data_IF_385961589870
#
_entry.id   IF_385961589870
#
_cell.length_a   1.000
_cell.length_b   1.000
_cell.length_c   1.000
_cell.angle_alpha   90.00
_cell.angle_beta   90.00
_cell.angle_gamma   90.00
#
_symmetry.space_group_name_H-M   'P 1'
#
loop_
_entity.id
_entity.type
_entity.pdbx_description
1 polymer ?
#
# COMPACT_ATOMS: atom_id res chain seq x y z
N UNK A 1 -7.05 -13.83 -24.77
CA UNK A 1 -6.91 -13.44 -23.34
C UNK A 1 -5.40 -13.58 -23.21
N UNK A 2 -4.65 -13.17 -22.15
CA UNK A 2 -3.38 -13.69 -21.87
C UNK A 2 -4.05 -14.03 -20.06
N UNK A 3 -3.26 -14.95 -19.55
CA UNK A 3 -3.10 -15.45 -18.48
C UNK A 3 -2.24 -15.41 -18.17
N UNK A 4 -2.18 -14.85 -16.32
CA UNK A 4 -0.89 -14.36 -15.89
C UNK A 4 -1.36 -15.86 -14.28
N UNK A 5 -0.13 -16.08 -13.88
CA UNK A 5 0.00 -16.50 -12.68
C UNK A 5 0.32 -15.95 -11.76
N UNK A 6 0.55 -15.95 -10.50
CA UNK A 6 1.47 -15.14 -9.79
C UNK A 6 3.06 -14.49 -10.06
N UNK A 7 3.71 -15.80 -10.72
CA UNK A 7 5.05 -15.31 -10.97
C UNK A 7 4.87 -14.74 -12.61
N UNK A 8 4.28 -15.27 -13.07
CA UNK A 8 4.24 -14.35 -14.39
C UNK A 8 3.84 -12.68 -14.34
N UNK A 9 2.68 -12.72 -13.24
CA UNK A 9 2.46 -11.10 -12.54
C UNK A 9 3.45 -10.41 -12.03
N UNK A 10 4.21 -11.38 -11.41
CA UNK A 10 5.37 -10.34 -10.53
C UNK A 10 6.45 -10.19 -11.58
N UNK A 11 6.52 -11.12 -12.87
CA UNK A 11 7.83 -10.87 -13.72
C UNK A 11 7.64 -9.45 -14.52
N UNK A 12 6.30 -9.05 -14.78
CA UNK A 12 5.91 -8.11 -15.19
C UNK A 12 5.67 -7.15 -14.68
N UNK A 13 5.63 -6.96 -13.57
CA UNK A 13 5.18 -5.76 -12.64
C UNK A 13 6.99 -5.24 -11.50
N UNK A 14 8.02 -4.91 -12.20
CA UNK A 14 9.30 -4.56 -11.71
C UNK A 14 9.01 -3.42 -11.26
N UNK A 15 9.76 -3.00 -10.34
CA UNK A 15 9.27 -1.78 -9.36
C UNK A 15 9.25 -0.12 -9.80
N UNK A 16 10.57 -0.20 -10.80
CA UNK A 16 10.62 1.13 -11.01
C UNK A 16 9.41 1.60 -12.28
N UNK A 17 9.10 0.62 -13.07
CA UNK A 17 8.80 1.03 -14.53
C UNK A 17 7.06 0.99 -13.61
N UNK A 18 6.50 0.31 -12.19
CA UNK A 18 5.16 0.29 -12.00
C UNK A 18 5.08 1.52 -11.48
N UNK A 19 6.40 1.69 -10.78
CA UNK A 19 6.46 3.29 -10.03
C UNK A 19 6.05 4.49 -10.87
N UNK A 20 6.58 4.22 -12.08
CA UNK A 20 6.27 5.37 -13.71
C UNK A 20 4.99 5.32 -13.95
N UNK A 21 4.73 3.60 -13.79
CA UNK A 21 3.06 3.88 -14.87
C UNK A 21 1.96 4.29 -13.55
N UNK A 22 1.94 4.05 -12.61
CA UNK A 22 1.55 4.68 -11.13
C UNK A 22 1.41 5.95 -11.37
N UNK A 23 2.40 6.72 -11.69
CA UNK A 23 2.57 7.84 -11.83
C UNK A 23 1.86 8.63 -12.88
N UNK A 24 2.32 8.38 -14.00
CA UNK A 24 1.46 8.37 -15.58
C UNK A 24 -0.04 8.29 -15.24
N UNK A 25 -0.44 6.76 -14.88
CA UNK A 25 -2.04 7.11 -14.58
C UNK A 25 -2.68 8.06 -13.06
N UNK A 26 -2.14 8.59 -12.48
CA UNK A 26 -2.14 9.40 -11.18
C UNK A 26 -2.19 10.71 -11.96
N UNK A 27 -1.16 10.75 -12.95
CA UNK A 27 -1.42 12.13 -13.65
C UNK A 27 -2.78 12.30 -14.59
N UNK A 28 -2.88 11.22 -15.25
CA UNK A 28 -3.94 11.23 -16.62
C UNK A 28 -5.00 11.24 -15.75
N UNK A 29 -4.96 10.26 -15.01
CA UNK A 29 -6.62 9.99 -13.92
C UNK A 29 -7.14 8.79 -14.84
N UNK A 30 -8.07 8.66 -14.09
CA UNK A 30 -8.83 7.63 -14.66
C UNK A 30 -10.43 7.35 -13.75
N UNK A 31 -11.79 6.78 -13.98
CA UNK A 31 -13.14 7.11 -13.78
C UNK A 31 -12.62 5.28 -12.77
N UNK A 32 -12.68 5.85 -11.55
CA UNK A 32 -13.13 5.05 -10.77
C UNK A 32 -14.52 4.62 -10.09
N UNK A 33 -15.35 4.29 -9.47
CA UNK A 33 -16.64 3.81 -9.18
C UNK A 33 -16.33 3.28 -7.63
N UNK A 34 -17.21 3.66 -6.63
CA UNK A 34 -17.13 3.07 -5.61
C UNK A 34 -17.43 1.35 -5.68
N UNK A 35 -16.61 0.83 -5.26
CA UNK A 35 -15.97 -0.40 -4.75
C UNK A 35 -17.84 -1.39 -4.88
N UNK A 36 -18.21 -2.15 -4.95
CA UNK A 36 -19.13 -3.00 -4.61
C UNK A 36 -18.85 -3.91 -3.83
N UNK A 37 -19.64 -4.03 -2.71
CA UNK A 37 -19.25 -5.03 -1.89
C UNK A 37 -20.49 -5.93 -1.31
N UNK A 38 -21.05 -7.22 -1.83
CA UNK A 38 -21.61 -8.14 -1.42
C UNK A 38 -21.48 -9.25 -0.96
N UNK A 39 -22.41 -9.49 0.40
CA UNK A 39 -22.41 -10.43 1.29
C UNK A 39 -22.57 -11.57 1.12
N UNK A 40 -21.95 -12.94 1.12
CA UNK A 40 -22.34 -14.21 0.44
C UNK A 40 -22.83 -15.23 2.09
N UNK A 41 -24.25 -15.51 1.67
CA UNK A 41 -24.70 -15.85 3.31
C UNK A 41 -24.42 -17.33 3.10
N UNK A 42 -24.19 -17.97 4.26
CA UNK A 42 -23.82 -19.58 4.24
C UNK A 42 -25.97 -20.11 4.37
N UNK A 43 -26.10 -21.53 4.64
CA UNK A 43 -27.23 -22.04 4.45
C UNK A 43 -28.27 -21.53 5.77
N UNK A 44 -27.48 -21.39 6.82
CA UNK A 44 -28.19 -20.97 8.16
C UNK A 44 -28.63 -19.23 8.24
N UNK A 45 -28.54 -18.76 6.94
CA UNK A 45 -27.99 -17.47 6.90
C UNK A 45 -27.36 -16.36 7.49
N UNK A 46 -26.12 -16.71 8.27
CA UNK A 46 -25.17 -16.36 8.64
C UNK A 46 -24.50 -15.71 7.67
N UNK A 47 -23.27 -14.61 7.81
CA UNK A 47 -22.79 -14.07 6.58
C UNK A 47 -21.17 -15.33 6.35
N UNK A 48 -21.04 -16.13 5.39
CA UNK A 48 -19.88 -16.73 5.23
C UNK A 48 -18.47 -15.84 4.69
N UNK A 49 -19.04 -14.49 3.89
CA UNK A 49 -17.64 -14.49 3.17
C UNK A 49 -18.45 -12.86 2.52
N UNK A 50 -17.13 -12.26 1.77
CA UNK A 50 -17.90 -11.15 1.19
C UNK A 50 -16.97 -10.98 -0.16
N UNK A 51 -17.71 -10.75 -1.14
CA UNK A 51 -17.14 -10.30 -2.62
C UNK A 51 -16.92 -8.84 -3.05
N UNK A 52 -16.03 -8.51 -3.44
CA UNK A 52 -15.44 -6.86 -3.57
C UNK A 52 -15.32 -6.82 -5.10
N UNK A 53 -15.87 -5.87 -5.87
CA UNK A 53 -15.74 -5.74 -7.32
C UNK A 53 -15.55 -4.40 -7.21
N UNK A 54 -14.53 -3.79 -8.05
CA UNK A 54 -13.57 -2.76 -7.95
C UNK A 54 -13.29 -2.37 -9.04
N UNK A 55 -14.23 -2.13 -10.23
CA UNK A 55 -13.90 -1.19 -11.25
C UNK A 55 -12.99 -0.09 -11.47
N UNK A 56 -12.14 -0.02 -12.74
CA UNK A 56 -11.87 1.41 -12.92
C UNK A 56 -11.59 1.05 -14.44
N UNK A 57 -11.32 2.19 -14.96
CA UNK A 57 -11.12 2.55 -16.61
C UNK A 57 -10.98 3.96 -17.05
N UNK A 58 -9.87 3.83 -17.84
CA UNK A 58 -9.80 5.38 -19.06
C UNK A 58 -10.57 5.14 -20.09
N UNK A 59 -11.42 6.31 -20.52
CA UNK A 59 -12.75 6.24 -21.72
C UNK A 59 -11.57 5.76 -23.04
N UNK A 60 -12.03 4.72 -23.85
CA UNK A 60 -11.15 4.74 -25.07
C UNK A 60 -9.19 3.97 -25.15
N UNK A 61 -9.52 3.32 -24.08
CA UNK A 61 -8.25 2.55 -23.42
C UNK A 61 -8.75 1.39 -22.71
N UNK A 62 -8.47 1.38 -21.87
CA UNK A 62 -8.28 -0.20 -21.06
C UNK A 62 -9.31 -0.21 -19.82
N UNK A 63 -9.98 -1.08 -19.51
CA UNK A 63 -11.04 -1.29 -18.13
C UNK A 63 -10.45 -2.20 -17.82
N UNK A 64 -10.74 -2.30 -16.20
CA UNK A 64 -10.12 -3.37 -14.97
C UNK A 64 -11.41 -3.81 -14.19
N UNK A 65 -11.32 -4.75 -13.56
CA UNK A 65 -11.98 -5.43 -12.48
C UNK A 65 -11.36 -5.89 -12.06
N UNK A 66 -10.96 -5.73 -10.11
CA UNK A 66 -10.37 -6.47 -9.63
C UNK A 66 -11.40 -7.50 -8.91
N UNK A 67 -11.82 -8.52 -8.80
CA UNK A 67 -12.42 -9.44 -8.12
C UNK A 67 -12.08 -10.26 -7.04
N UNK A 68 -12.86 -9.64 -5.56
CA UNK A 68 -11.83 -10.13 -4.33
C UNK A 68 -12.93 -10.70 -3.44
N UNK A 69 -12.82 -12.00 -3.26
CA UNK A 69 -13.16 -13.38 -2.26
C UNK A 69 -12.63 -12.95 -0.72
N UNK A 70 -13.57 -12.83 0.39
CA UNK A 70 -12.81 -12.48 1.49
C UNK A 70 -13.47 -13.38 2.35
N UNK A 71 -12.96 -14.70 3.05
CA UNK A 71 -14.08 -16.03 3.73
C UNK A 71 -12.99 -15.69 5.00
N UNK A 72 -13.24 -15.13 6.01
CA UNK A 72 -12.48 -15.45 7.25
C UNK A 72 -12.23 -16.44 7.67
N UNK A 73 -13.35 -17.60 7.93
CA UNK A 73 -13.44 -19.47 8.00
C UNK A 73 -12.31 -19.67 7.61
N UNK A 74 -12.12 -19.23 6.16
CA UNK A 74 -10.56 -20.21 5.67
C UNK A 74 -9.42 -20.72 6.40
N UNK A 75 -9.37 -19.42 7.44
CA UNK A 75 -8.16 -20.00 7.60
C UNK A 75 -8.05 -21.07 8.71
N UNK A 76 -9.40 -21.53 9.28
CA UNK A 76 -9.71 -22.42 10.39
C UNK A 76 -9.34 -23.95 9.05
N UNK A 77 -9.47 -23.83 7.45
CA UNK A 77 -8.73 -24.81 7.20
C UNK A 77 -7.62 -24.67 6.52
N UNK A 78 -6.57 -23.91 6.67
CA UNK A 78 -5.76 -23.82 6.49
C UNK A 78 -5.65 -22.76 4.97
N UNK A 79 -6.40 -22.33 4.73
CA UNK A 79 -6.34 -21.72 3.27
C UNK A 79 -6.44 -20.08 3.62
N UNK A 80 -6.23 -19.26 2.42
CA UNK A 80 -5.83 -18.09 2.74
C UNK A 80 -7.47 -17.43 2.81
N UNK A 81 -7.59 -16.29 3.73
CA UNK A 81 -8.86 -15.72 3.93
C UNK A 81 -9.09 -14.79 2.96
N UNK A 82 -8.16 -14.83 1.79
CA UNK A 82 -8.73 -13.65 1.00
C UNK A 82 -7.84 -14.32 -0.48
N UNK A 83 -8.83 -14.06 -1.40
CA UNK A 83 -8.64 -14.63 -3.15
C UNK A 83 -8.90 -13.75 -4.08
N UNK A 84 -8.08 -13.44 -5.21
CA UNK A 84 -8.72 -12.54 -5.90
C UNK A 84 -8.04 -12.50 -7.72
N UNK A 85 -8.66 -12.08 -8.34
CA UNK A 85 -8.47 -11.88 -9.58
C UNK A 85 -8.39 -10.68 -10.29
N UNK A 86 -7.27 -10.09 -11.40
CA UNK A 86 -7.64 -9.45 -11.70
C UNK A 86 -7.83 -9.06 -13.40
N UNK A 87 -9.40 -8.96 -14.22
CA UNK A 87 -9.55 -8.78 -15.26
C UNK A 87 -8.91 -7.64 -16.37
N UNK A 88 -8.26 -7.70 -17.14
CA UNK A 88 -8.62 -5.92 -18.01
C UNK A 88 -9.46 -6.20 -19.58
N UNK A 89 -9.59 -5.24 -19.77
CA UNK A 89 -10.68 -5.34 -21.25
C UNK A 89 -10.17 -4.14 -22.12
N UNK A 90 -10.61 -4.08 -23.45
CA UNK A 90 -10.73 -3.15 -23.80
C UNK A 90 -11.56 -2.28 -24.09
N UNK A 91 -11.42 -1.13 -23.31
CA UNK A 91 -12.68 -0.11 -23.20
C UNK A 91 -13.76 0.10 -24.23
N UNK A 92 -13.08 -0.29 -24.84
CA UNK A 92 -13.95 0.63 -26.54
C UNK A 92 -14.67 -0.71 -26.96
N UNK A 93 -14.14 -2.01 -26.60
CA UNK A 93 -14.95 -2.80 -27.53
C UNK A 93 -15.45 -3.99 -25.81
N UNK A 94 -15.02 -3.62 -25.45
CA UNK A 94 -15.04 -5.12 -23.59
C UNK A 94 -14.49 -6.25 -24.53
N UNK A 95 -13.49 -6.09 -25.38
CA UNK A 95 -12.89 -7.93 -25.67
C UNK A 95 -11.58 -8.37 -24.29
N UNK A 96 -11.85 -9.04 -23.68
CA UNK A 96 -11.06 -9.30 -22.63
C UNK A 96 -9.71 -9.66 -22.89
N UNK A 97 -8.70 -9.02 -22.44
CA UNK A 97 -7.11 -8.61 -22.67
C UNK A 97 -6.55 -9.82 -22.27
N UNK A 98 -6.33 -9.40 -20.79
CA UNK A 98 -5.91 -9.85 -19.64
C UNK A 98 -6.80 -10.38 -18.70
N UNK A 99 -5.96 -11.69 -18.14
CA UNK A 99 -6.21 -12.21 -16.60
C UNK A 99 -4.95 -12.08 -15.45
N UNK A 100 -4.89 -11.57 -14.45
CA UNK A 100 -3.70 -11.42 -13.80
C UNK A 100 -4.16 -12.48 -12.52
N UNK A 101 -2.95 -12.39 -11.73
CA UNK A 101 -3.48 -13.24 -10.14
C UNK A 101 -3.58 -11.43 -9.06
N UNK A 102 -4.70 -11.59 -8.96
CA UNK A 102 -4.81 -10.00 -8.29
C UNK A 102 -4.17 -9.73 -6.61
N UNK A 103 -3.96 -10.98 -6.37
CA UNK A 103 -2.87 -11.00 -5.00
C UNK A 103 -1.50 -10.34 -5.14
N UNK A 104 -0.76 -10.89 -5.93
CA UNK A 104 0.23 -10.77 -6.71
C UNK A 104 0.44 -9.19 -7.00
N UNK A 105 -0.51 -8.89 -7.91
CA UNK A 105 -0.85 -7.46 -8.46
C UNK A 105 -1.04 -6.12 -7.10
N UNK A 106 -1.96 -6.97 -6.15
CA UNK A 106 -2.15 -5.91 -4.74
C UNK A 106 -1.08 -5.80 -4.44
N UNK A 107 -0.18 -6.76 -3.81
CA UNK A 107 1.22 -6.65 -2.83
C UNK A 107 2.10 -5.99 -3.90
N UNK A 108 2.38 -6.01 -5.20
CA UNK A 108 3.22 -5.06 -5.98
C UNK A 108 2.52 -3.88 -5.87
N UNK A 109 1.87 -3.45 -6.35
CA UNK A 109 1.09 -2.04 -6.57
C UNK A 109 1.11 -0.93 -5.38
N UNK A 110 0.92 -2.08 -4.33
CA UNK A 110 0.73 -1.44 -2.76
C UNK A 110 1.86 -0.49 -2.46
N UNK A 111 3.13 -1.64 -2.52
CA UNK A 111 4.56 -1.19 -1.83
C UNK A 111 4.73 -0.29 -3.31
N UNK A 112 4.83 -0.16 -4.19
CA UNK A 112 4.99 1.05 -5.42
C UNK A 112 4.06 2.11 -5.12
N UNK A 113 3.12 2.33 -4.67
CA UNK A 113 2.77 3.07 -4.14
C UNK A 113 3.39 3.91 -3.18
N UNK A 114 3.42 3.29 -1.63
CA UNK A 114 4.41 3.73 -0.94
C UNK A 114 5.75 4.47 -1.52
N UNK A 115 6.43 3.77 -2.40
CA UNK A 115 7.46 3.66 -2.93
C UNK A 115 7.45 5.49 -3.60
N UNK A 116 6.26 5.72 -4.48
CA UNK A 116 5.52 7.03 -5.35
C UNK A 116 5.73 8.10 -4.42
N UNK A 117 4.67 7.93 -3.18
CA UNK A 117 4.58 9.06 -1.90
C UNK A 117 5.83 9.09 -1.35
N UNK A 118 6.96 8.23 -1.13
CA UNK A 118 8.14 8.34 -0.88
C UNK A 118 9.13 9.23 -1.19
N UNK A 119 8.58 9.21 -2.91
CA UNK A 119 9.92 10.27 -3.99
C UNK A 119 9.32 11.24 -3.86
N UNK A 120 8.03 12.12 -2.77
CA UNK A 120 8.26 13.40 -2.46
C UNK A 120 8.41 13.91 -1.31
N UNK A 121 8.02 12.72 -0.32
CA UNK A 121 7.45 12.72 1.05
C UNK A 121 8.97 12.64 1.84
N UNK A 122 9.79 11.45 1.40
CA UNK A 122 11.20 11.45 2.23
C UNK A 122 11.73 11.92 1.83
N UNK A 123 13.22 12.26 2.81
CA UNK A 123 14.42 13.12 2.34
C UNK A 123 14.88 12.21 1.43
N UNK A 124 15.88 13.20 0.20
CA UNK A 124 15.91 12.67 -0.74
C UNK A 124 17.74 11.92 0.08
N UNK A 125 18.29 11.81 1.06
CA UNK A 125 19.55 11.26 1.55
C UNK A 125 19.06 10.02 2.47
N UNK A 126 17.43 9.92 2.82
CA UNK A 126 16.57 9.01 3.79
C UNK A 126 17.37 7.54 3.13
N UNK A 127 18.21 6.58 3.78
CA UNK A 127 18.69 5.39 3.64
C UNK A 127 18.71 4.10 4.74
N UNK A 128 17.74 4.59 6.09
CA UNK A 128 17.30 3.67 7.18
C UNK A 128 15.79 3.55 7.11
N UNK A 129 15.49 2.32 6.63
CA UNK A 129 13.99 1.89 6.47
C UNK A 129 14.11 0.51 7.78
N UNK A 130 12.79 1.20 8.22
CA UNK A 130 12.28 0.23 9.54
C UNK A 130 10.78 -0.37 8.42
N UNK A 131 10.75 -1.34 8.85
CA UNK A 131 9.62 -2.07 7.96
C UNK A 131 8.92 -2.86 9.55
N UNK A 132 7.64 -2.30 9.85
CA UNK A 132 6.70 -2.87 10.29
C UNK A 132 5.73 -3.89 10.19
N UNK A 133 5.80 -5.15 10.67
CA UNK A 133 5.07 -6.02 9.68
C UNK A 133 5.93 -6.92 9.30
N UNK A 134 5.35 -8.27 8.77
CA UNK A 134 6.57 -9.42 8.26
C UNK A 134 5.23 -9.97 7.31
N UNK A 135 4.41 -9.67 6.77
CA UNK A 135 3.18 -10.33 5.88
C UNK A 135 3.47 -9.89 4.67
N UNK A 136 2.70 -10.73 3.56
CA UNK A 136 3.27 -10.45 1.75
C UNK A 136 3.54 -9.02 1.83
N UNK A 137 2.97 -7.77 1.82
CA UNK A 137 3.36 -6.20 1.64
C UNK A 137 4.83 -6.06 2.54
N UNK A 138 5.02 -6.44 3.55
CA UNK A 138 6.29 -6.09 3.96
C UNK A 138 7.34 -6.70 3.29
N UNK A 139 6.84 -7.93 2.65
CA UNK A 139 8.44 -9.21 1.97
C UNK A 139 9.21 -8.33 0.48
N UNK A 140 8.17 -6.94 0.12
CA UNK A 140 8.50 -6.08 -1.06
C UNK A 140 8.74 -4.31 -0.72
N UNK A 141 8.57 -3.99 0.33
CA UNK A 141 8.84 -2.48 0.71
C UNK A 141 9.77 -2.22 0.60
N UNK A 142 11.17 -3.39 0.70
CA UNK A 142 12.44 -2.20 0.97
C UNK A 142 13.17 -2.31 -0.73
N UNK A 143 12.60 -3.34 -1.66
CA UNK A 143 12.65 -3.50 -2.62
C UNK A 143 12.37 -2.24 -3.31
N UNK A 144 10.96 -1.71 -2.99
CA UNK A 144 10.24 -0.18 -3.87
C UNK A 144 11.02 0.58 -3.12
N UNK A 145 11.12 0.77 -2.22
CA UNK A 145 11.99 1.94 -1.43
C UNK A 145 13.21 2.40 -2.05
N UNK A 146 13.68 1.07 -2.42
CA UNK A 146 15.13 1.29 -2.94
C UNK A 146 15.02 1.75 -4.11
N UNK A 147 14.11 1.88 -5.44
CA UNK A 147 14.00 2.05 -6.64
C UNK A 147 13.71 4.01 -6.42
N UNK A 148 13.42 4.50 -5.33
CA UNK A 148 13.30 6.03 -4.86
C UNK A 148 13.95 7.03 -4.27
N UNK A 149 14.67 5.73 -3.32
CA UNK A 149 15.68 6.56 -1.94
C UNK A 149 16.89 5.52 -2.05
N UNK A 150 17.99 5.67 -1.61
CA UNK A 150 19.48 5.26 -1.13
C UNK A 150 19.08 4.12 0.17
N UNK A 151 18.54 3.30 -0.11
CA UNK A 151 18.07 2.43 1.29
C UNK A 151 19.20 1.64 1.74
N UNK A 152 20.10 1.71 2.63
CA UNK A 152 21.58 1.30 2.97
C UNK A 152 21.23 0.02 3.92
N UNK A 153 20.32 0.34 4.83
CA UNK A 153 19.95 -0.48 6.24
C UNK A 153 18.31 -0.58 6.33
N UNK A 154 17.90 -1.77 6.73
CA UNK A 154 16.89 -1.94 6.71
C UNK A 154 16.36 -3.04 7.77
N UNK A 155 15.89 -2.84 9.05
CA UNK A 155 14.80 -3.13 10.08
C UNK A 155 13.66 -3.68 10.32
N UNK A 156 13.32 -4.63 10.56
CA UNK A 156 12.44 -5.13 10.59
C UNK A 156 12.10 -5.84 12.04
N UNK A 157 10.57 -5.10 12.08
CA UNK A 157 9.88 -5.89 13.11
C UNK A 157 8.63 -6.30 13.41
N UNK A 158 8.37 -7.31 14.31
CA UNK A 158 7.36 -7.81 13.99
C UNK A 158 6.93 -8.38 15.31
N UNK A 159 5.50 -8.47 15.58
CA UNK A 159 4.79 -8.52 17.17
C UNK A 159 5.38 -9.94 17.39
N UNK A 160 5.73 -10.91 16.36
CA UNK A 160 6.16 -12.15 16.22
C UNK A 160 7.54 -12.11 16.17
N UNK A 161 8.45 -12.24 17.08
CA UNK A 161 10.30 -12.16 16.58
C UNK A 161 10.36 -13.15 15.48
N UNK A 162 9.84 -14.52 15.24
CA UNK A 162 10.44 -15.25 14.24
C UNK A 162 9.75 -14.84 13.32
N UNK A 163 8.36 -14.06 12.57
CA UNK A 163 8.34 -13.32 11.62
C UNK A 163 9.81 -11.98 10.94
N UNK A 164 10.05 -11.61 11.97
CA UNK A 164 10.77 -10.10 11.79
C UNK A 164 11.85 -10.92 11.10
N UNK A 165 12.26 -12.08 12.03
CA UNK A 165 13.52 -13.15 11.60
C UNK A 165 13.40 -13.50 10.03
N UNK A 166 12.45 -14.17 9.76
CA UNK A 166 12.20 -15.27 8.34
C UNK A 166 12.27 -13.72 7.82
N UNK A 167 11.79 -12.65 7.79
CA UNK A 167 11.70 -11.51 6.72
C UNK A 167 12.98 -11.03 6.71
N UNK A 168 13.77 -10.67 8.05
CA UNK A 168 14.72 -9.88 7.55
C UNK A 168 16.22 -10.95 6.82
N UNK A 169 15.79 -12.51 7.29
CA UNK A 169 16.97 -13.53 6.29
C UNK A 169 16.56 -13.46 5.30
N UNK A 170 15.01 -13.73 4.39
CA UNK A 170 14.33 -13.72 3.09
C UNK A 170 15.35 -12.21 2.60
N UNK A 171 15.27 -11.11 2.71
CA UNK A 171 15.77 -9.92 2.47
C UNK A 171 17.50 -9.76 2.14
N UNK A 172 18.23 -10.40 3.28
CA UNK A 172 19.57 -10.78 3.37
C UNK A 172 19.73 -11.76 2.10
N UNK A 173 19.09 -13.09 1.39
CA UNK A 173 19.76 -13.71 0.50
C UNK A 173 19.25 -12.76 -0.63
N UNK A 174 18.89 -11.77 -0.61
CA UNK A 174 18.71 -11.09 -2.17
C UNK A 174 19.84 -9.79 -1.82
N UNK A 175 20.70 -9.96 -1.04
CA UNK A 175 21.31 -8.57 -0.91
C UNK A 175 20.74 -7.52 0.19
N UNK A 176 19.91 -7.76 0.41
CA UNK A 176 19.64 -6.26 1.49
C UNK A 176 20.39 -6.37 2.92
N UNK A 177 21.05 -5.58 3.05
CA UNK A 177 21.01 -5.50 4.70
C UNK A 177 19.92 -5.37 5.58
N UNK A 178 19.40 -6.20 5.90
CA UNK A 178 18.28 -6.38 7.08
C UNK A 178 18.52 -7.13 8.26
N UNK A 179 18.08 -6.30 9.35
CA UNK A 179 18.13 -7.17 10.76
C UNK A 179 16.27 -7.24 11.33
N UNK A 180 16.38 -8.30 12.08
CA UNK A 180 15.30 -7.65 13.05
C UNK A 180 15.98 -7.35 13.69
N UNK A 181 14.37 -6.39 14.60
CA UNK A 181 14.62 -5.80 15.71
C UNK A 181 13.86 -5.74 16.94
N UNK A 182 13.96 -5.84 18.35
CA UNK A 182 13.06 -6.25 19.35
C UNK A 182 12.66 -4.95 20.10
N UNK A 183 13.78 -4.05 20.07
CA UNK A 183 13.05 -2.67 20.19
C UNK A 183 12.34 -2.29 19.07
N UNK A 184 10.86 -1.88 19.17
CA UNK A 184 10.35 -0.53 18.23
C UNK A 184 10.64 0.71 18.46
N UNK A 185 10.73 1.05 19.54
CA UNK A 185 10.90 2.37 19.95
C UNK A 185 12.22 2.89 19.36
N UNK A 186 13.21 2.27 19.83
CA UNK A 186 14.58 2.20 19.23
C UNK A 186 14.65 2.96 17.82
N UNK A 187 14.16 1.36 17.07
CA UNK A 187 14.06 1.18 15.66
C UNK A 187 13.36 2.63 15.04
N UNK A 188 12.18 3.07 15.52
CA UNK A 188 11.61 3.99 14.93
C UNK A 188 12.05 5.15 15.21
N UNK A 189 13.28 5.79 16.53
CA UNK A 189 13.82 7.04 16.60
C UNK A 189 15.09 7.01 15.73
N UNK A 190 15.70 6.02 15.15
CA UNK A 190 16.91 5.71 14.24
C UNK A 190 16.23 5.86 12.48
N UNK A 191 15.04 5.58 11.92
CA UNK A 191 14.10 5.36 10.65
C UNK A 191 14.57 6.52 10.82
N UNK A 192 14.56 7.14 9.37
CA UNK A 192 14.24 7.93 8.26
C UNK A 192 13.07 7.78 7.37
N UNK A 193 12.84 6.27 7.04
CA UNK A 193 11.61 5.84 6.73
C UNK A 193 11.00 4.85 7.26
N UNK A 194 9.78 5.15 7.69
CA UNK A 194 9.17 3.88 9.08
C UNK A 194 7.92 3.40 8.08
N UNK A 195 8.07 2.36 7.40
CA UNK A 195 6.56 1.29 6.72
C UNK A 195 5.72 0.64 7.25
N UNK A 196 4.55 1.04 7.60
CA UNK A 196 3.71 -0.10 8.36
C UNK A 196 3.02 -0.80 7.35
N UNK A 197 2.87 -2.10 7.61
CA UNK A 197 1.92 -3.21 6.97
C UNK A 197 1.50 -4.07 7.61
N UNK A 198 0.79 -3.92 8.57
CA UNK A 198 -0.25 -4.84 9.90
C UNK A 198 -1.61 -4.77 9.61
N UNK A 199 -2.33 -5.82 10.23
CA UNK A 199 -3.18 -5.81 10.44
C UNK A 199 -3.28 -5.38 12.09
N UNK A 200 -2.92 -4.49 12.74
CA UNK A 200 -3.15 -3.94 13.71
C UNK A 200 -4.71 -3.31 14.30
N UNK A 201 -5.24 -3.73 15.61
CA UNK A 201 -6.23 -2.79 15.69
C UNK A 201 -6.00 -1.98 17.41
N UNK A 202 -4.42 -1.83 17.30
CA UNK A 202 -3.89 -1.15 18.10
C UNK A 202 -2.29 -0.45 17.87
N UNK A 203 -2.75 0.94 18.08
CA UNK A 203 -1.27 1.93 17.44
C UNK A 203 -0.09 0.89 17.53
N UNK A 204 0.61 0.84 17.16
CA UNK A 204 1.99 0.12 17.34
C UNK A 204 3.28 1.31 17.60
N UNK A 205 3.35 2.20 16.27
CA UNK A 205 3.98 3.50 16.29
C UNK A 205 3.47 4.54 17.02
N UNK A 206 4.41 5.01 18.03
CA UNK A 206 4.05 6.14 19.27
C UNK A 206 4.91 7.91 18.55
N UNK A 207 4.31 8.40 17.98
CA UNK A 207 4.80 9.78 18.27
C UNK A 207 6.01 10.53 18.15
N UNK A 208 6.03 10.32 19.49
CA UNK A 208 6.87 10.58 20.47
C UNK A 208 8.52 10.08 19.76
N UNK A 209 8.17 8.93 19.79
CA UNK A 209 9.59 7.99 19.01
C UNK A 209 9.80 8.79 17.09
N UNK A 210 9.14 9.21 16.76
CA UNK A 210 9.33 9.73 15.71
C UNK A 210 10.11 11.25 15.75
N UNK A 211 11.37 11.49 15.27
CA UNK A 211 12.69 12.39 14.59
C UNK A 211 12.08 13.22 13.83
N UNK A 212 12.61 14.31 13.59
CA UNK A 212 12.50 15.62 12.93
C UNK A 212 12.82 14.99 11.47
N UNK A 213 12.39 14.93 10.28
CA UNK A 213 12.95 14.62 9.03
C UNK A 213 12.37 13.01 8.97
N UNK A 214 11.79 12.25 9.57
CA UNK A 214 11.04 11.33 9.50
C UNK A 214 9.96 11.08 8.26
N UNK A 215 9.73 10.23 7.46
CA UNK A 215 8.53 9.58 6.78
C UNK A 215 8.10 8.33 7.19
N UNK A 216 6.45 8.94 7.32
CA UNK A 216 5.44 7.42 8.02
C UNK A 216 4.60 7.18 7.04
N UNK A 217 5.09 5.26 6.63
CA UNK A 217 4.03 5.29 5.52
C UNK A 217 2.85 4.03 6.19
N UNK A 218 1.69 4.60 5.75
CA UNK A 218 0.78 3.52 7.07
C UNK A 218 -0.08 2.91 6.17
N UNK A 219 -0.09 1.61 5.76
CA UNK A 219 -0.72 0.87 4.61
C UNK A 219 -1.65 0.00 5.08
N UNK A 220 -1.53 -0.55 6.04
CA UNK A 220 -2.16 -1.66 6.84
C UNK A 220 -3.65 -1.57 7.40
N UNK A 221 -4.13 0.08 7.91
CA UNK A 221 -5.14 -0.03 8.76
C UNK A 221 -5.94 0.71 7.36
N UNK A 222 -6.83 -0.35 6.97
CA UNK A 222 -7.70 0.48 5.71
C UNK A 222 -9.16 0.09 6.30
N UNK A 223 -9.42 -0.42 7.86
CA UNK A 223 -11.09 -0.39 8.09
C UNK A 223 -10.66 0.45 9.45
N UNK A 224 -12.10 1.44 10.04
CA UNK A 224 -12.27 2.17 11.33
C UNK A 224 -11.59 1.69 12.13
N UNK A 225 -11.36 0.34 12.41
CA UNK A 225 -11.45 -0.34 13.62
C UNK A 225 -9.27 -0.59 13.82
N UNK A 226 -8.71 -0.73 12.46
CA UNK A 226 -7.65 -1.10 12.71
C UNK A 226 -6.62 0.34 12.60
N UNK A 227 -5.71 0.21 13.33
CA UNK A 227 -4.30 1.45 13.75
C UNK A 227 -3.08 0.93 13.74
N UNK A 228 -2.74 1.29 13.33
CA UNK A 228 -0.52 1.09 12.98
C UNK A 228 -0.25 2.23 13.99
N UNK A 229 -0.76 3.41 14.13
CA UNK A 229 0.33 5.03 14.60
C UNK A 229 -0.72 5.08 15.86
N UNK A 230 -0.25 5.77 16.68
CA UNK A 230 -1.40 6.72 17.23
C UNK A 230 -1.63 8.47 16.54
N UNK A 231 -2.20 8.79 17.51
CA UNK A 231 -2.75 10.18 16.90
C UNK A 231 -1.74 11.20 17.41
N UNK A 232 -0.64 11.22 17.71
CA UNK A 232 0.72 11.42 18.38
C UNK A 232 1.21 11.54 16.98
N UNK A 233 1.66 10.79 15.86
CA UNK A 233 1.72 10.66 14.77
C UNK A 233 1.46 11.27 13.76
N UNK A 234 0.04 11.82 13.70
CA UNK A 234 -0.87 12.26 13.04
C UNK A 234 -0.81 13.53 12.80
N UNK A 235 -0.89 14.19 14.69
CA UNK A 235 -1.04 15.65 15.15
C UNK A 235 0.69 16.20 14.79
N UNK A 236 1.58 15.68 14.79
CA UNK A 236 3.01 15.89 14.50
C UNK A 236 3.40 15.99 12.30
N UNK A 237 2.75 15.30 12.09
CA UNK A 237 2.83 15.01 10.79
C UNK A 237 2.38 16.06 9.84
N UNK A 238 2.96 16.50 8.59
CA UNK A 238 2.15 16.86 7.54
C UNK A 238 1.71 15.51 6.71
N UNK A 239 0.54 15.20 6.81
CA UNK A 239 -0.82 14.10 6.23
C UNK A 239 -1.00 14.37 4.94
N UNK A 240 -0.55 13.34 3.84
CA UNK A 240 -0.75 12.91 2.63
C UNK A 240 -1.70 11.95 2.65
N UNK A 241 -2.66 11.55 1.35
CA UNK A 241 -3.20 10.79 1.61
C UNK A 241 -3.70 10.13 0.02
N UNK A 242 -3.75 8.79 -0.13
CA UNK A 242 -3.46 8.09 -1.70
C UNK A 242 -4.84 8.39 -2.30
N UNK A 243 -5.50 8.59 -1.67
CA UNK A 243 -7.29 9.42 -2.37
C UNK A 243 -8.18 9.49 -1.33
N UNK A 244 -8.89 10.26 -1.43
CA UNK A 244 -10.30 11.01 -0.25
C UNK A 244 -10.99 9.95 0.42
N UNK A 245 -10.50 8.79 0.08
CA UNK A 245 -11.52 7.55 0.84
C UNK A 245 -10.27 6.88 2.29
N UNK A 246 -9.51 7.25 2.23
CA UNK A 246 -8.82 7.29 3.43
C UNK A 246 -9.11 7.89 4.39
N UNK A 247 -9.51 9.24 4.43
CA UNK A 247 -10.47 9.85 5.28
C UNK A 247 -11.61 9.35 5.72
N UNK A 248 -12.42 8.58 4.91
CA UNK A 248 -13.79 8.01 5.38
C UNK A 248 -13.10 6.41 5.64
N UNK A 249 -12.32 5.67 5.77
CA UNK A 249 -12.17 4.15 5.90
C UNK A 249 -10.92 3.85 6.76
N UNK A 250 -9.86 4.97 6.55
CA UNK A 250 -8.24 4.66 7.83
C UNK A 250 -8.53 4.89 9.34
N UNK A 251 -8.88 3.80 9.91
CA UNK A 251 -8.76 3.76 11.51
C UNK A 251 -7.75 4.83 11.90
N UNK A 252 -6.14 4.83 11.49
CA UNK A 252 -5.15 5.47 11.80
C UNK A 252 -5.55 7.13 11.57
N UNK A 253 -6.54 7.70 11.12
CA UNK A 253 -7.36 8.86 10.76
C UNK A 253 -8.23 9.34 11.43
N UNK A 254 -9.46 8.52 10.94
CA UNK A 254 -10.59 8.44 11.98
C UNK A 254 -10.65 8.49 12.80
N UNK A 255 -9.25 7.45 14.11
CA UNK A 255 -9.02 7.64 15.49
C UNK A 255 -8.41 8.74 15.76
N UNK A 256 -7.88 9.40 14.93
CA UNK A 256 -6.84 10.25 15.19
C UNK A 256 -7.85 11.46 15.54
N UNK A 257 -8.73 11.90 14.35
CA UNK A 257 -9.71 12.80 14.39
C UNK A 257 -10.88 12.81 15.41
N UNK A 258 -11.65 11.55 15.90
CA UNK A 258 -11.97 11.35 17.29
C UNK A 258 -11.67 11.65 18.19
N UNK A 259 -9.93 11.44 18.16
CA UNK A 259 -8.96 12.15 19.62
C UNK A 259 -8.83 13.42 19.42
N UNK A 260 -9.50 14.19 18.67
CA UNK A 260 -9.26 15.64 18.52
C UNK A 260 -8.10 16.13 17.83
N UNK A 261 -6.93 15.10 17.21
CA UNK A 261 -5.77 15.00 17.04
C UNK A 261 -5.29 15.66 15.47
N UNK A 262 -6.36 15.61 14.88
CA UNK A 262 -6.59 15.75 13.48
C UNK A 262 -8.12 16.22 12.80
N UNK A 263 -7.70 17.06 11.60
CA UNK A 263 -9.09 17.16 11.01
C UNK A 263 -9.19 16.54 9.34
N UNK A 264 -9.84 16.24 8.66
CA UNK A 264 -9.62 16.32 7.26
C UNK A 264 -9.35 17.46 6.38
N UNK A 265 -9.67 18.62 6.84
CA UNK A 265 -8.71 20.01 6.14
C UNK A 265 -7.59 19.82 6.64
N UNK A 266 -7.38 18.95 7.57
CA UNK A 266 -5.29 19.40 7.27
C UNK A 266 -4.93 18.71 6.69
N UNK A 267 -5.44 17.70 5.63
CA UNK A 267 -4.86 17.34 4.89
C UNK A 267 -3.83 17.86 3.54
N UNK A 268 -2.61 17.51 3.26
CA UNK A 268 -1.82 18.49 2.92
C UNK A 268 -2.48 18.22 1.32
N UNK A 269 -2.63 17.22 1.23
CA UNK A 269 -2.64 16.73 -0.33
C UNK A 269 -2.78 14.85 -0.35
N UNK A 270 -3.13 14.79 -1.93
CA UNK A 270 -3.48 13.62 -2.64
C UNK A 270 -2.34 13.26 -3.01
N UNK A 271 -2.02 12.05 -3.32
CA UNK A 271 -0.72 11.63 -3.95
C UNK A 271 -1.24 11.90 -5.42
N UNK A 272 -2.43 11.56 -6.36
CA UNK A 272 -2.45 12.33 -7.73
C UNK A 272 -2.31 14.27 -7.19
N UNK A 273 -2.72 14.43 -6.17
CA UNK A 273 -1.93 16.49 -6.59
C UNK A 273 -0.79 16.11 -5.97
N UNK A 274 0.02 15.34 -5.68
CA UNK A 274 1.53 15.00 -5.57
C UNK A 274 2.24 15.22 -7.18
N UNK A 275 1.64 14.40 -7.67
CA UNK A 275 2.16 13.58 -9.05
C UNK A 275 1.77 14.82 -10.00
N UNK A 276 0.59 15.37 -10.15
CA UNK A 276 0.17 16.17 -11.21
C UNK A 276 1.15 18.04 -10.24
N UNK A 277 1.97 17.84 -9.61
CA UNK A 277 2.91 19.54 -8.76
C UNK A 277 1.65 20.02 -8.60
N UNK A 278 0.31 20.31 -8.17
CA UNK A 278 -0.46 20.59 -7.53
C UNK A 278 -0.50 20.91 -6.35
N UNK A 279 0.14 20.14 -5.61
CA UNK A 279 0.73 19.98 -4.43
C UNK A 279 2.22 19.97 -4.11
N UNK A 280 3.43 20.67 -3.36
CA UNK A 280 4.22 20.58 -3.06
C UNK A 280 4.12 19.16 -1.87
N UNK A 281 5.72 18.29 -2.40
CA UNK A 281 6.03 17.56 -1.26
C UNK A 281 6.52 17.87 -0.22
N UNK A 282 7.53 17.05 0.53
CA UNK A 282 8.01 17.86 1.82
C UNK A 282 8.69 18.91 1.50
N UNK A 283 9.07 19.88 1.99
CA UNK A 283 9.05 21.27 1.73
C UNK A 283 10.56 21.59 2.82
N UNK A 284 10.57 20.88 3.84
CA UNK A 284 11.76 21.20 4.64
C UNK A 284 12.50 19.65 5.42
N UNK A 285 13.62 19.60 5.90
CA UNK A 285 14.51 18.62 6.17
C UNK A 285 13.50 18.58 7.14
N UNK A 286 13.36 19.07 8.53
CA UNK A 286 12.91 18.81 9.44
C UNK A 286 11.13 18.12 9.64
N UNK A 287 10.61 18.41 8.83
CA UNK A 287 9.21 18.14 8.41
C UNK A 287 8.94 16.43 9.06
N UNK A 288 8.17 16.41 9.89
CA UNK A 288 7.72 14.61 9.72
C UNK A 288 6.17 14.54 8.98
N UNK A 289 6.70 13.73 7.58
CA UNK A 289 5.45 13.40 6.69
C UNK A 289 4.99 12.18 6.97
N UNK A 290 4.01 12.25 6.62
CA UNK A 290 2.72 10.79 6.98
C UNK A 290 2.14 10.27 5.54
N UNK A 291 2.19 9.47 4.99
CA UNK A 291 1.25 9.14 4.07
C UNK A 291 0.32 7.87 4.37
N UNK A 292 -0.70 8.04 4.46
CA UNK A 292 -2.11 6.99 4.46
C UNK A 292 -2.35 6.25 3.15
N UNK A 293 -2.32 5.39 2.98
CA UNK A 293 -3.07 4.52 1.90
C UNK A 293 -3.95 3.55 1.91
N UNK A 294 -5.18 3.89 1.34
CA UNK A 294 -6.13 2.43 1.38
C UNK A 294 -6.31 1.52 0.21
N UNK A 295 -5.77 1.70 -0.47
CA UNK A 295 -5.55 1.18 -2.48
C UNK A 295 -7.02 1.82 -3.13
N UNK A 296 -6.63 1.52 -4.26
CA UNK A 296 -7.90 2.31 -5.11
C UNK A 296 -7.66 1.33 -6.27
N UNK A 297 -8.38 0.99 -7.02
CA UNK A 297 -8.61 0.63 -8.51
C UNK A 297 -7.78 1.40 -9.30
N UNK A 298 -7.70 2.51 -9.58
CA UNK A 298 -6.76 2.85 -10.27
C UNK A 298 -5.33 2.70 -10.46
N UNK A 299 -4.97 2.34 -9.18
CA UNK A 299 -3.50 1.34 -8.23
C UNK A 299 -3.47 0.14 -9.26
N UNK A 300 -4.66 -0.95 -8.92
CA UNK A 300 -4.71 -2.02 -9.55
C UNK A 300 -4.74 -1.62 -11.47
N UNK A 301 -5.40 -0.55 -12.21
CA UNK A 301 -5.39 -0.44 -13.22
C UNK A 301 -4.09 -0.26 -13.87
N UNK A 302 -3.29 1.03 -13.24
CA UNK A 302 -1.81 0.97 -13.80
C UNK A 302 -1.18 -0.33 -13.67
N UNK A 303 -1.31 -1.15 -13.08
CA UNK A 303 -0.49 -2.17 -12.96
C UNK A 303 -0.88 -2.92 -13.69
N UNK A 304 -2.12 -3.37 -14.29
CA UNK A 304 -1.98 -4.30 -15.15
C UNK A 304 -2.03 -4.01 -16.46
N UNK A 305 -2.37 -2.70 -17.02
CA UNK A 305 -1.98 -2.25 -18.11
C UNK A 305 -0.28 -2.53 -18.69
N UNK A 306 0.47 -1.70 -17.18
CA UNK A 306 2.37 -2.21 -16.88
C UNK A 306 2.27 -3.73 -18.09
N UNK A 307 1.31 -4.51 -16.92
CA UNK A 307 1.69 -5.95 -17.27
C UNK A 307 1.53 -6.76 -18.32
N UNK A 308 0.44 -6.14 -19.33
CA UNK A 308 -0.37 -6.46 -20.53
C UNK A 308 0.67 -6.00 -21.38
N UNK A 309 0.87 -4.38 -21.74
CA UNK A 309 2.22 -4.09 -22.40
C UNK A 309 3.68 -4.95 -22.75
N UNK A 310 3.75 -4.87 -21.38
CA UNK A 310 5.28 -5.84 -21.47
C UNK A 310 5.16 -7.51 -22.02
N UNK A 311 3.76 -7.87 -22.22
CA UNK A 311 3.69 -9.17 -22.84
C UNK A 311 3.15 -8.67 -24.65
N UNK A 312 3.45 -7.82 -25.20
CA UNK A 312 3.05 -7.02 -26.57
C UNK A 312 4.34 -6.81 -26.74
N UNK A 313 5.60 -6.16 -26.38
CA UNK A 313 7.31 -6.69 -26.64
C UNK A 313 7.54 -7.66 -26.86
#
# INVERSE_FOLDING_TARGET
MLILDAEATRARLPFAPLIDALRALFVSGCDVPPRAVHAIPKPDGSVAGHVLLMPAWQPGAQLGVKVVSVFPGNTAQGLSSLHGVYLLLDARTGVPLAQLDGAELTSRRTVAVSALAASFLARADASRLLIVGAGRISAWVADAMSCVRPIARVRVWNHRAAGAQALAARLRERGVDALAVDDLAAAVAEADIVSCATLSSRPLVEGRWLRPGTHLDLVGSFTPEMREADSECVRRAHVFVDSDEALAKAGDLLQAAADGAFAAAQVHGTLAQLCRGERPGRGDASEITLFKSVGSALQDLAGAQLAWQGARA
#
